data_IF_683229445165
#
_entry.id   IF_683229445165
#
_cell.length_a   1.000
_cell.length_b   1.000
_cell.length_c   1.000
_cell.angle_alpha   90.00
_cell.angle_beta   90.00
_cell.angle_gamma   90.00
#
_symmetry.space_group_name_H-M   'P 1'
#
loop_
_entity.id
_entity.type
_entity.pdbx_description
1 polymer ?
#
# COMPACT_ATOMS: atom_id res chain seq x y z
N UNK A 1 22.23 39.27 53.23
CA UNK A 1 20.35 38.47 52.99
C UNK A 1 19.85 39.92 52.33
N UNK A 2 20.25 41.20 53.32
CA UNK A 2 19.20 42.66 52.64
C UNK A 2 19.40 42.61 51.10
N UNK A 3 20.37 42.35 50.66
CA UNK A 3 20.67 42.82 49.19
C UNK A 3 19.99 42.30 48.17
N UNK A 4 19.09 40.50 48.17
CA UNK A 4 18.24 40.00 47.66
C UNK A 4 16.95 40.92 47.74
N UNK A 5 16.65 41.29 48.54
CA UNK A 5 15.20 41.52 48.52
C UNK A 5 15.19 43.15 49.03
N UNK A 6 16.00 43.78 47.75
CA UNK A 6 15.67 45.30 47.70
C UNK A 6 14.60 44.81 46.16
N UNK A 7 13.19 45.78 46.23
CA UNK A 7 12.44 45.29 45.71
C UNK A 7 12.56 46.00 44.07
N UNK A 8 13.48 47.49 43.87
CA UNK A 8 14.22 47.72 42.93
C UNK A 8 15.19 46.25 41.96
N UNK A 9 15.66 45.25 42.64
CA UNK A 9 15.94 44.28 41.87
C UNK A 9 15.46 42.99 42.29
N UNK A 10 14.62 42.53 43.20
CA UNK A 10 13.72 41.55 43.18
C UNK A 10 12.31 41.80 41.48
N UNK A 11 11.60 42.91 41.53
CA UNK A 11 10.98 43.07 40.53
C UNK A 11 11.04 43.05 39.62
N UNK A 12 12.30 43.46 38.47
CA UNK A 12 12.90 43.32 37.54
C UNK A 12 13.42 41.84 36.81
N UNK A 13 13.97 40.85 38.57
CA UNK A 13 14.28 39.34 38.20
C UNK A 13 13.21 38.25 38.38
N UNK A 14 11.96 39.10 39.11
CA UNK A 14 10.63 38.25 38.51
C UNK A 14 9.90 38.40 37.41
N UNK A 15 10.10 39.74 36.88
CA UNK A 15 9.73 40.06 35.63
C UNK A 15 10.56 39.54 34.02
N UNK A 16 11.38 39.15 34.98
CA UNK A 16 12.52 38.44 33.69
C UNK A 16 12.44 36.64 33.30
N UNK A 17 12.49 36.53 34.94
CA UNK A 17 11.74 34.93 35.28
C UNK A 17 10.63 34.18 34.69
N UNK A 18 9.35 35.58 34.94
CA UNK A 18 8.21 35.51 34.46
C UNK A 18 8.38 35.49 32.79
N UNK A 19 8.74 36.43 32.20
CA UNK A 19 9.10 36.73 31.08
C UNK A 19 9.62 35.26 30.04
N UNK A 20 11.08 34.95 30.62
CA UNK A 20 10.99 33.44 30.75
C UNK A 20 10.91 32.13 30.23
N UNK A 21 10.17 32.14 31.65
CA UNK A 21 8.88 30.57 31.35
C UNK A 21 7.96 31.40 30.41
N UNK A 22 7.65 32.41 30.56
CA UNK A 22 6.56 32.65 29.51
C UNK A 22 6.61 32.12 27.91
N UNK A 23 8.06 32.89 27.98
CA UNK A 23 8.74 32.41 26.09
C UNK A 23 8.86 31.09 26.02
N UNK A 24 9.31 30.23 27.25
CA UNK A 24 9.30 28.48 27.51
C UNK A 24 7.89 28.17 26.89
N UNK A 25 6.95 28.11 27.76
CA UNK A 25 5.41 27.64 27.51
C UNK A 25 5.25 28.11 26.31
N UNK A 26 5.31 29.28 25.40
CA UNK A 26 5.17 29.42 23.89
C UNK A 26 5.80 28.78 22.96
N UNK A 27 6.90 28.53 23.21
CA UNK A 27 8.09 27.78 22.75
C UNK A 27 7.66 26.33 22.50
N UNK A 28 7.44 25.64 23.86
CA UNK A 28 6.57 24.33 24.17
C UNK A 28 5.54 24.03 23.49
N UNK A 29 4.65 24.93 23.61
CA UNK A 29 3.16 25.22 22.32
C UNK A 29 3.09 24.76 20.93
N UNK A 30 4.08 25.73 20.66
CA UNK A 30 4.24 25.97 18.99
C UNK A 30 5.46 24.79 18.47
N UNK A 31 5.41 23.85 19.45
CA UNK A 31 6.45 22.86 19.15
C UNK A 31 5.57 21.65 18.87
N UNK A 32 4.93 21.80 20.02
CA UNK A 32 3.87 20.78 20.55
C UNK A 32 3.02 20.36 19.30
N UNK A 33 2.25 21.91 18.73
CA UNK A 33 1.18 22.19 17.63
C UNK A 33 2.21 21.92 16.34
N UNK A 34 3.87 21.79 15.98
CA UNK A 34 4.32 21.49 15.04
C UNK A 34 4.09 20.20 15.03
N UNK A 35 4.77 19.59 15.86
CA UNK A 35 5.08 18.10 15.98
C UNK A 35 3.06 17.18 15.77
N UNK A 36 2.68 17.87 16.36
CA UNK A 36 0.98 16.99 15.58
C UNK A 36 0.97 17.20 14.28
N UNK A 37 0.72 18.68 13.92
CA UNK A 37 0.47 18.65 12.56
C UNK A 37 1.32 17.57 11.59
N UNK A 38 2.55 17.57 12.10
CA UNK A 38 3.52 16.71 10.92
C UNK A 38 3.08 15.16 11.07
N UNK A 39 2.76 14.62 12.69
CA UNK A 39 2.36 13.46 12.88
C UNK A 39 0.62 13.05 11.86
N UNK A 40 -0.20 14.13 12.01
CA UNK A 40 -1.45 13.96 11.52
C UNK A 40 -0.92 13.72 9.80
N UNK A 41 -0.27 14.87 9.25
CA UNK A 41 0.24 14.68 7.87
C UNK A 41 0.88 13.68 7.58
N UNK A 42 1.85 13.03 8.26
CA UNK A 42 2.41 11.67 8.29
C UNK A 42 0.97 10.20 7.92
N UNK A 43 0.33 10.21 9.15
CA UNK A 43 -0.92 9.36 8.75
C UNK A 43 -1.79 9.80 7.31
N UNK A 44 -1.88 11.09 6.98
CA UNK A 44 -2.97 11.09 5.99
C UNK A 44 -2.12 10.96 4.98
N UNK A 45 -0.97 11.39 4.44
CA UNK A 45 -0.13 10.83 3.51
C UNK A 45 -0.19 8.78 3.33
N UNK A 46 0.10 8.31 4.38
CA UNK A 46 -0.26 6.68 4.32
C UNK A 46 -1.29 6.15 4.18
N UNK A 47 -2.37 7.13 4.72
CA UNK A 47 -3.96 6.79 4.15
C UNK A 47 -4.08 7.16 2.64
N UNK A 48 -3.49 8.10 2.13
CA UNK A 48 -3.55 8.68 0.46
C UNK A 48 -2.71 7.63 -0.38
N UNK A 49 -1.54 6.99 0.09
CA UNK A 49 -0.97 5.92 -0.91
C UNK A 49 -1.35 4.98 -0.45
N UNK A 50 -1.83 4.43 0.74
CA UNK A 50 -2.45 3.21 0.82
C UNK A 50 -3.89 3.29 0.20
N UNK A 51 -4.71 4.12 0.06
CA UNK A 51 -5.91 4.60 -1.00
C UNK A 51 -5.71 4.00 -2.33
N UNK A 52 -3.84 4.54 -3.01
CA UNK A 52 -4.19 4.71 -4.53
C UNK A 52 -3.30 3.30 -4.57
N UNK A 53 -2.42 2.56 -3.80
CA UNK A 53 -2.06 1.25 -3.69
C UNK A 53 -3.16 0.14 -4.27
N UNK A 54 -4.12 0.18 -3.17
CA UNK A 54 -5.23 -0.39 -3.43
C UNK A 54 -6.65 -0.65 -4.41
N UNK A 55 -6.58 0.78 -4.70
CA UNK A 55 -7.38 0.64 -5.83
C UNK A 55 -6.59 0.48 -7.44
N UNK A 56 -5.55 0.74 -7.44
CA UNK A 56 -4.75 0.19 -8.35
C UNK A 56 -4.28 -0.96 -8.60
N UNK A 57 -4.39 -1.85 -7.23
CA UNK A 57 -4.30 -3.39 -7.34
C UNK A 57 -5.78 -3.84 -7.64
N UNK A 58 -6.68 -3.25 -7.07
CA UNK A 58 -8.20 -3.88 -7.35
C UNK A 58 -8.58 -3.61 -8.95
N UNK A 59 -8.04 -2.51 -9.63
CA UNK A 59 -8.65 -2.40 -10.83
C UNK A 59 -7.82 -3.24 -11.93
N UNK A 60 -6.33 -3.25 -11.49
CA UNK A 60 -5.25 -4.02 -12.45
C UNK A 60 -6.14 -5.62 -11.97
N UNK A 61 -6.20 -5.87 -11.08
CA UNK A 61 -6.79 -7.21 -10.85
C UNK A 61 -8.45 -7.81 -11.29
N UNK A 62 -9.39 -6.85 -11.25
CA UNK A 62 -10.60 -6.31 -11.71
C UNK A 62 -10.90 -6.82 -13.89
N UNK A 63 -10.08 -6.01 -13.85
CA UNK A 63 -9.78 -5.39 -15.37
C UNK A 63 -9.04 -6.51 -16.09
N UNK A 64 -8.07 -6.69 -15.68
CA UNK A 64 -6.71 -7.26 -16.63
C UNK A 64 -6.64 -8.40 -16.08
N UNK A 65 -5.77 -8.81 -14.50
CA UNK A 65 -5.55 -10.33 -14.56
C UNK A 65 -6.78 -11.63 -14.48
N UNK A 66 -8.04 -10.85 -13.61
CA UNK A 66 -8.80 -12.45 -13.48
C UNK A 66 -9.44 -12.12 -15.08
N UNK A 67 -9.73 -11.41 -15.96
CA UNK A 67 -10.03 -11.66 -17.31
C UNK A 67 -9.10 -12.55 -18.23
N UNK A 68 -7.80 -11.90 -18.27
CA UNK A 68 -6.86 -13.20 -18.82
C UNK A 68 -6.13 -14.36 -17.92
N UNK A 69 -6.77 -14.77 -17.18
CA UNK A 69 -6.69 -15.60 -16.08
C UNK A 69 -8.10 -17.05 -16.92
N UNK A 70 -9.00 -16.53 -16.94
CA UNK A 70 -10.40 -16.85 -17.27
C UNK A 70 -10.26 -17.46 -18.90
N UNK A 71 -9.62 -16.29 -19.70
CA UNK A 71 -9.37 -16.49 -20.96
C UNK A 71 -8.41 -17.69 -21.19
N UNK A 72 -7.58 -17.71 -20.81
CA UNK A 72 -6.18 -18.54 -21.12
C UNK A 72 -6.84 -19.83 -20.52
N UNK A 73 -7.62 -20.20 -19.35
CA UNK A 73 -8.36 -21.70 -18.63
C UNK A 73 -9.20 -21.91 -19.85
N UNK A 74 -10.11 -21.21 -20.47
CA UNK A 74 -10.58 -21.59 -21.83
C UNK A 74 -10.21 -21.55 -23.15
N UNK A 75 -8.79 -21.55 -23.42
CA UNK A 75 -7.68 -21.39 -24.02
C UNK A 75 -7.35 -22.79 -23.76
N UNK A 76 -7.10 -23.26 -23.10
CA UNK A 76 -6.08 -24.62 -22.60
C UNK A 76 -7.33 -25.67 -22.71
N UNK A 77 -8.37 -25.29 -22.42
CA UNK A 77 -10.00 -26.15 -22.46
C UNK A 77 -10.37 -26.19 -24.16
N UNK A 78 -9.55 -25.33 -25.20
CA UNK A 78 -10.19 -25.65 -26.65
C UNK A 78 -10.50 -24.56 -27.44
N UNK A 79 -10.83 -23.65 -26.64
CA UNK A 79 -11.19 -22.74 -27.53
C UNK A 79 -10.30 -21.79 -27.99
N UNK A 80 -10.44 -22.78 -29.12
CA UNK A 80 -9.50 -22.60 -30.29
C UNK A 80 -9.34 -20.75 -30.89
N UNK A 81 -11.05 -20.47 -31.18
CA UNK A 81 -11.49 -18.90 -32.09
C UNK A 81 -11.11 -18.06 -30.67
N UNK A 82 -11.21 -18.28 -29.44
CA UNK A 82 -10.67 -17.28 -28.27
C UNK A 82 -8.89 -16.98 -28.73
N UNK A 83 -8.44 -18.42 -28.81
CA UNK A 83 -6.52 -18.35 -28.81
C UNK A 83 -6.41 -17.31 -29.56
N UNK A 84 -7.24 -17.51 -31.01
CA UNK A 84 -6.67 -16.78 -32.41
C UNK A 84 -7.13 -15.16 -32.37
N UNK A 85 -8.09 -14.69 -31.68
CA UNK A 85 -8.39 -13.91 -31.21
C UNK A 85 -7.28 -12.55 -30.50
N UNK A 86 -7.13 -13.46 -29.44
CA UNK A 86 -6.12 -12.76 -28.02
C UNK A 86 -4.67 -12.96 -28.82
N UNK A 87 -4.22 -13.92 -30.03
CA UNK A 87 -2.85 -13.55 -30.46
C UNK A 87 -3.18 -12.48 -31.55
N UNK A 88 -4.30 -12.12 -32.36
CA UNK A 88 -4.16 -10.83 -33.54
C UNK A 88 -4.73 -9.99 -32.73
N UNK A 89 -4.85 -9.54 -31.28
CA UNK A 89 -4.94 -8.64 -30.81
C UNK A 89 -3.90 -7.98 -30.02
N UNK A 90 -3.43 -8.92 -29.42
CA UNK A 90 -1.81 -8.72 -29.20
C UNK A 90 -2.23 -8.50 -27.75
N UNK A 91 -3.34 -9.15 -27.27
CA UNK A 91 -3.76 -9.03 -25.66
C UNK A 91 -2.94 -9.73 -24.68
N UNK A 92 -1.94 -10.69 -25.29
CA UNK A 92 -1.40 -11.21 -23.87
C UNK A 92 -0.23 -10.24 -23.70
N UNK A 93 0.35 -9.14 -24.04
CA UNK A 93 1.42 -8.21 -23.99
C UNK A 93 0.80 -7.02 -22.73
N UNK A 94 -0.26 -7.37 -21.45
CA UNK A 94 -0.34 -6.64 -20.42
C UNK A 94 0.85 -6.49 -19.51
N UNK A 95 0.13 -5.18 -19.02
CA UNK A 95 0.49 -4.59 -17.73
C UNK A 95 2.28 -4.28 -18.02
N UNK A 96 2.52 -3.29 -18.90
CA UNK A 96 3.50 -2.74 -18.89
C UNK A 96 3.88 -1.38 -18.92
N UNK A 97 2.92 -0.94 -17.71
CA UNK A 97 3.42 0.35 -17.14
C UNK A 97 4.43 0.02 -15.70
N UNK A 98 5.12 0.76 -15.31
CA UNK A 98 5.61 1.13 -14.40
C UNK A 98 4.90 1.16 -13.04
N UNK A 99 4.83 0.75 -11.41
CA UNK A 99 3.80 0.88 -10.67
C UNK A 99 4.30 2.73 -10.72
N UNK A 100 3.16 3.14 -9.95
CA UNK A 100 3.06 4.53 -9.33
C UNK A 100 4.34 4.87 -8.44
N UNK A 101 5.12 5.50 -8.33
CA UNK A 101 6.11 6.28 -7.20
C UNK A 101 5.42 6.74 -6.80
N UNK A 102 5.95 6.61 -5.26
CA UNK A 102 5.27 7.76 -4.10
C UNK A 102 6.65 8.56 -3.77
N UNK A 103 6.29 10.15 -3.53
CA UNK A 103 7.45 10.69 -2.71
C UNK A 103 7.67 10.16 -1.21
N UNK A 104 9.37 10.16 -1.40
CA UNK A 104 9.87 9.81 0.19
C UNK A 104 9.04 10.95 1.51
N UNK A 105 8.72 9.92 2.33
CA UNK A 105 7.90 10.72 3.55
C UNK A 105 10.06 11.41 4.29
N UNK A 106 9.48 12.78 4.45
CA UNK A 106 10.66 12.98 5.35
C UNK A 106 11.11 12.25 6.72
N UNK A 107 12.23 11.94 7.08
CA UNK A 107 12.67 11.24 7.78
C UNK A 107 12.33 11.65 9.06
N UNK A 108 12.50 12.63 9.63
CA UNK A 108 12.29 13.47 10.49
C UNK A 108 10.69 13.15 10.82
N UNK A 109 9.55 13.49 10.05
CA UNK A 109 8.08 12.84 10.05
C UNK A 109 7.85 11.68 10.19
N UNK A 110 8.70 10.62 9.78
CA UNK A 110 8.79 8.95 9.74
C UNK A 110 9.00 8.88 11.47
N UNK A 111 10.24 9.55 11.66
CA UNK A 111 10.61 9.49 13.34
C UNK A 111 9.48 9.94 14.33
N UNK A 112 8.85 11.03 14.42
CA UNK A 112 7.65 11.20 15.43
C UNK A 112 6.41 9.91 15.05
N UNK A 113 6.00 9.87 14.28
CA UNK A 113 4.66 8.83 14.58
C UNK A 113 5.52 7.47 14.81
N UNK A 114 6.89 7.13 14.32
CA UNK A 114 7.78 5.93 14.84
C UNK A 114 7.86 5.72 16.11
N UNK A 115 8.18 6.83 16.79
CA UNK A 115 7.91 7.20 18.32
C UNK A 115 6.81 7.07 19.34
N UNK A 116 5.91 6.92 18.56
CA UNK A 116 4.33 6.72 18.85
C UNK A 116 3.94 5.08 18.83
N UNK A 117 4.18 4.87 17.28
CA UNK A 117 4.01 3.73 17.18
C UNK A 117 5.04 3.05 15.88
N UNK A 118 5.99 2.48 16.43
CA UNK A 118 7.22 1.80 15.25
C UNK A 118 6.45 1.03 14.19
N UNK A 119 5.33 -0.18 14.94
CA UNK A 119 5.23 -1.09 13.79
C UNK A 119 4.06 -0.26 12.66
N UNK A 120 3.63 0.66 13.06
CA UNK A 120 2.80 1.84 11.71
C UNK A 120 3.51 2.04 10.95
N UNK A 121 4.86 2.52 11.20
CA UNK A 121 6.38 2.72 10.18
C UNK A 121 6.34 1.72 9.22
N UNK A 122 6.35 0.48 10.14
CA UNK A 122 6.90 -0.64 9.41
C UNK A 122 5.98 -1.72 8.29
N UNK A 123 5.11 -1.31 9.08
CA UNK A 123 3.47 -1.97 8.00
C UNK A 123 3.50 -0.94 6.96
N UNK A 124 3.47 0.26 6.81
CA UNK A 124 3.74 1.15 6.01
C UNK A 124 4.50 1.13 4.62
N UNK A 125 6.13 1.05 5.59
CA UNK A 125 7.11 0.37 4.72
C UNK A 125 7.39 -0.52 3.75
N UNK A 126 6.22 -2.01 4.12
CA UNK A 126 6.43 -2.68 3.73
C UNK A 126 5.22 -3.37 2.77
N UNK A 127 4.10 -2.07 3.34
CA UNK A 127 2.92 -1.90 1.73
C UNK A 127 3.57 -1.16 0.76
N UNK A 128 4.84 -0.24 0.37
CA UNK A 128 5.24 0.30 -0.65
C UNK A 128 6.19 -0.87 -0.71
N UNK A 129 7.26 -1.35 0.02
CA UNK A 129 8.03 -2.66 -0.72
C UNK A 129 7.36 -3.35 -1.55
N UNK A 130 6.23 -3.92 -0.54
CA UNK A 130 5.08 -5.42 -1.82
C UNK A 130 4.49 -4.36 -3.00
N UNK A 131 4.50 -3.02 -2.88
CA UNK A 131 4.04 -2.60 -4.00
C UNK A 131 5.35 -2.34 -5.23
N UNK A 132 6.47 -2.08 -5.04
CA UNK A 132 7.61 -1.69 -5.75
C UNK A 132 8.17 -3.20 -6.11
N UNK A 133 7.90 -4.18 -5.54
CA UNK A 133 8.29 -5.60 -6.03
C UNK A 133 7.59 -5.61 -7.45
N UNK A 134 8.43 -5.64 -8.09
CA UNK A 134 7.74 -5.76 -10.01
C UNK A 134 8.59 -7.20 -10.63
N UNK A 135 8.80 -8.09 -9.34
CA UNK A 135 9.31 -8.88 -10.38
C UNK A 135 8.91 -10.07 -11.32
N UNK A 136 7.12 -10.90 -10.72
CA UNK A 136 6.40 -11.09 -11.38
C UNK A 136 5.82 -10.32 -12.95
N UNK A 137 5.90 -9.20 -12.56
CA UNK A 137 5.45 -8.57 -13.77
C UNK A 137 6.52 -7.93 -14.59
N UNK A 138 8.00 -8.21 -14.49
CA UNK A 138 9.05 -7.95 -15.47
C UNK A 138 8.60 -9.58 -16.07
N UNK A 139 8.70 -10.94 -15.51
CA UNK A 139 9.06 -11.68 -15.95
C UNK A 139 7.64 -12.12 -17.00
N UNK A 140 6.86 -11.78 -16.29
CA UNK A 140 5.40 -12.19 -17.43
C UNK A 140 5.62 -10.97 -18.69
N UNK A 141 6.26 -10.01 -18.77
CA UNK A 141 6.70 -8.72 -20.11
C UNK A 141 8.09 -9.95 -21.15
N UNK A 142 9.02 -10.70 -20.31
CA UNK A 142 9.73 -11.48 -20.86
C UNK A 142 9.39 -12.39 -21.68
N UNK A 143 8.68 -13.30 -20.79
CA UNK A 143 7.94 -14.47 -21.27
C UNK A 143 7.11 -14.25 -22.27
N UNK A 144 6.22 -13.19 -22.09
CA UNK A 144 5.16 -12.96 -23.48
C UNK A 144 6.18 -12.60 -24.81
N UNK A 145 7.49 -11.69 -24.82
CA UNK A 145 8.20 -11.39 -25.72
C UNK A 145 8.36 -12.28 -26.38
N UNK A 146 9.20 -13.96 -25.41
CA UNK A 146 9.94 -14.72 -26.06
C UNK A 146 9.07 -15.85 -26.81
N UNK A 147 7.72 -15.76 -26.10
CA UNK A 147 7.01 -17.05 -26.29
C UNK A 147 5.67 -16.84 -27.18
N UNK A 148 4.82 -15.70 -27.11
CA UNK A 148 3.46 -15.24 -27.40
C UNK A 148 3.39 -13.96 -28.12
N UNK A 149 4.38 -13.33 -28.47
CA UNK A 149 4.60 -12.05 -28.88
C UNK A 149 4.17 -12.19 -30.52
N UNK A 150 4.78 -13.16 -31.05
CA UNK A 150 4.78 -13.67 -32.44
C UNK A 150 4.14 -14.67 -32.53
N UNK A 151 2.96 -14.51 -33.34
CA UNK A 151 1.71 -15.29 -33.69
C UNK A 151 2.27 -16.50 -34.34
N UNK A 152 2.86 -16.00 -35.56
CA UNK A 152 2.95 -16.85 -36.82
C UNK A 152 4.00 -18.56 -35.61
N UNK A 153 5.48 -17.78 -35.22
CA UNK A 153 6.17 -18.52 -34.10
C UNK A 153 5.52 -19.23 -33.11
N UNK A 154 4.13 -18.69 -32.93
CA UNK A 154 3.46 -19.82 -31.49
C UNK A 154 2.46 -20.99 -32.08
N UNK A 155 1.83 -20.60 -33.36
CA UNK A 155 1.57 -21.42 -34.04
C UNK A 155 2.01 -22.23 -34.79
N UNK A 156 2.98 -22.57 -35.18
CA UNK A 156 4.31 -23.57 -35.42
C UNK A 156 4.80 -24.16 -34.40
N UNK A 157 4.44 -24.23 -33.46
CA UNK A 157 5.18 -25.06 -32.16
C UNK A 157 3.76 -25.99 -31.93
N UNK A 158 4.26 -27.39 -31.54
CA UNK A 158 3.63 -28.91 -31.34
C UNK A 158 2.89 -28.20 -30.13
N UNK A 159 1.46 -29.06 -30.46
CA UNK A 159 0.40 -28.97 -29.57
C UNK A 159 0.81 -28.66 -27.69
N UNK A 160 1.46 -29.46 -27.68
CA UNK A 160 2.25 -30.32 -26.15
C UNK A 160 3.17 -28.57 -25.91
N UNK A 161 3.85 -28.49 -26.89
CA UNK A 161 4.63 -26.82 -26.87
C UNK A 161 4.07 -25.58 -26.57
N UNK A 162 2.48 -25.89 -26.98
CA UNK A 162 1.75 -24.70 -26.43
C UNK A 162 1.03 -24.50 -25.79
N UNK A 163 0.35 -26.19 -25.77
CA UNK A 163 0.46 -26.56 -23.84
C UNK A 163 0.83 -25.59 -22.67
N UNK A 164 2.22 -26.06 -22.64
CA UNK A 164 3.34 -25.64 -22.09
C UNK A 164 3.18 -24.15 -21.84
N UNK A 165 2.99 -23.69 -22.48
CA UNK A 165 3.28 -21.88 -22.73
C UNK A 165 2.22 -21.81 -21.86
N UNK A 166 0.96 -22.01 -22.67
CA UNK A 166 -0.69 -21.43 -22.11
C UNK A 166 -0.68 -21.89 -20.29
N UNK A 167 0.11 -22.74 -20.02
CA UNK A 167 -0.09 -23.02 -18.76
C UNK A 167 0.95 -22.50 -17.87
N UNK A 168 2.02 -22.24 -18.73
CA UNK A 168 2.98 -21.33 -17.79
C UNK A 168 2.98 -19.97 -17.69
N UNK A 169 1.99 -19.13 -18.74
CA UNK A 169 1.66 -18.20 -18.86
C UNK A 169 0.30 -18.38 -17.58
N UNK A 170 -0.75 -19.33 -17.83
CA UNK A 170 -1.46 -19.17 -16.31
C UNK A 170 -0.90 -19.11 -15.26
N UNK A 171 0.05 -19.69 -15.17
CA UNK A 171 1.03 -19.85 -13.55
C UNK A 171 1.28 -18.59 -13.10
N UNK A 172 1.83 -17.81 -13.96
CA UNK A 172 2.35 -16.47 -14.15
C UNK A 172 1.23 -15.64 -13.24
N UNK A 173 -0.16 -15.76 -14.24
CA UNK A 173 -1.24 -14.23 -13.99
C UNK A 173 -1.81 -15.28 -12.60
N UNK A 174 -1.61 -16.27 -11.59
CA UNK A 174 -2.08 -17.01 -11.02
C UNK A 174 -1.36 -16.37 -9.56
N UNK A 175 0.03 -16.33 -9.90
CA UNK A 175 0.91 -15.81 -9.36
C UNK A 175 0.85 -13.93 -9.04
N UNK A 176 0.15 -13.37 -10.35
CA UNK A 176 -0.12 -12.27 -9.89
C UNK A 176 -1.22 -11.62 -9.09
N UNK A 177 -2.01 -12.68 -9.27
CA UNK A 177 -3.70 -12.54 -8.63
C UNK A 177 -3.06 -12.89 -6.97
N UNK A 178 -2.41 -13.60 -7.12
CA UNK A 178 -1.83 -13.74 -5.40
C UNK A 178 -1.13 -12.85 -4.70
N UNK A 179 -0.28 -11.90 -5.60
CA UNK A 179 0.59 -10.86 -5.01
C UNK A 179 -0.50 -9.79 -4.76
N UNK A 180 -1.76 -9.25 -6.13
CA UNK A 180 -2.55 -8.42 -5.55
C UNK A 180 -3.36 -8.36 -4.43
N UNK A 181 -3.51 -9.92 -4.28
CA UNK A 181 -5.03 -10.89 -3.18
C UNK A 181 -3.85 -10.17 -2.08
N UNK A 182 -2.50 -10.18 -1.86
CA UNK A 182 -1.59 -10.09 -0.35
C UNK A 182 -2.08 -8.73 0.22
N UNK A 183 -1.32 -8.08 -1.15
CA UNK A 183 -1.93 -6.08 -0.74
C UNK A 183 -2.87 -5.71 -0.62
N UNK A 184 -3.91 -6.37 -1.13
CA UNK A 184 -5.24 -5.75 -0.65
C UNK A 184 -5.33 -6.30 0.83
N UNK A 185 -5.53 -7.71 0.92
CA UNK A 185 -6.02 -8.10 2.20
C UNK A 185 -4.68 -7.21 3.64
N UNK A 186 -3.62 -7.10 3.00
CA UNK A 186 -2.69 -6.06 4.38
C UNK A 186 -3.05 -4.77 4.26
N UNK A 187 -3.35 -4.15 3.01
CA UNK A 187 -4.36 -2.89 3.43
C UNK A 187 -5.92 -2.79 4.56
N UNK A 188 -6.58 -4.07 3.85
CA UNK A 188 -7.72 -4.47 5.02
C UNK A 188 -7.51 -4.22 6.59
N UNK A 189 -6.73 -5.64 6.94
CA UNK A 189 -6.96 -6.50 7.64
C UNK A 189 -5.23 -5.65 8.60
N UNK A 190 -4.34 -5.32 8.08
CA UNK A 190 -3.41 -4.72 8.91
C UNK A 190 -3.16 -3.39 8.82
N UNK A 191 -2.82 -2.68 7.69
CA UNK A 191 -2.75 -1.14 7.96
C UNK A 191 -3.91 -0.12 8.12
N UNK A 192 -5.21 0.08 7.14
CA UNK A 192 -6.01 0.65 7.92
C UNK A 192 -6.68 0.79 9.23
N UNK A 193 -6.68 -1.07 9.87
CA UNK A 193 -7.09 -0.62 11.04
C UNK A 193 -6.39 -0.15 12.67
N UNK A 194 -4.74 -0.25 11.79
CA UNK A 194 -3.76 0.83 12.76
C UNK A 194 -3.51 2.33 12.45
N UNK A 195 -3.90 3.04 11.17
CA UNK A 195 -4.02 4.01 10.97
C UNK A 195 -5.18 4.86 11.84
N UNK A 196 -6.31 3.89 11.81
CA UNK A 196 -7.59 4.24 12.29
C UNK A 196 -7.78 4.53 14.04
N UNK A 197 -6.57 3.92 14.40
CA UNK A 197 -6.26 3.71 15.88
C UNK A 197 -5.32 4.62 16.12
N UNK A 198 -5.01 4.89 15.65
CA UNK A 198 -3.91 6.23 15.65
C UNK A 198 -4.43 7.39 15.37
N UNK A 199 -5.28 7.77 14.21
CA UNK A 199 -5.60 9.14 14.00
C UNK A 199 -6.53 9.32 15.09
N UNK A 200 -7.40 8.36 15.79
CA UNK A 200 -8.45 8.55 16.64
C UNK A 200 -7.96 8.55 17.95
N UNK A 201 -6.13 8.35 18.07
CA UNK A 201 -5.39 8.58 19.35
C UNK A 201 -5.94 10.36 20.32
N UNK A 202 -5.79 10.21 21.52
CA UNK A 202 -5.37 11.30 22.13
C UNK A 202 -4.78 12.27 21.81
N UNK A 203 -3.96 12.34 21.19
CA UNK A 203 -2.78 13.14 21.18
C UNK A 203 -3.67 13.99 19.99
N UNK A 204 -4.79 13.56 18.93
CA UNK A 204 -5.38 14.57 18.30
C UNK A 204 -6.49 15.21 18.45
N UNK A 205 -6.60 15.10 19.87
CA UNK A 205 -8.29 15.64 20.60
C UNK A 205 -8.33 17.30 20.08
N UNK A 206 -7.63 17.68 19.71
CA UNK A 206 -7.66 19.56 19.83
C UNK A 206 -6.92 19.63 18.27
N UNK A 207 -7.09 18.58 17.76
CA UNK A 207 -6.12 19.08 16.04
C UNK A 207 -7.44 18.36 15.18
N UNK A 208 -7.69 19.00 13.84
CA UNK A 208 -8.59 18.42 12.85
C UNK A 208 -8.30 17.30 12.08
N UNK A 209 -9.07 16.08 12.53
CA UNK A 209 -8.71 14.73 11.80
C UNK A 209 -9.33 14.50 10.66
N UNK A 210 -10.35 15.62 10.10
CA UNK A 210 -11.48 15.12 8.93
C UNK A 210 -11.02 15.05 8.25
N UNK A 211 -9.94 15.33 7.64
CA UNK A 211 -9.61 14.77 6.08
C UNK A 211 -9.17 13.30 5.95
N UNK A 212 -8.37 13.10 7.26
CA UNK A 212 -7.93 11.23 7.61
C UNK A 212 -9.27 10.56 7.30
N UNK A 213 -9.94 10.82 8.05
CA UNK A 213 -11.12 10.02 8.26
C UNK A 213 -11.95 10.18 7.16
N UNK A 214 -11.98 11.21 6.18
CA UNK A 214 -12.41 11.26 4.89
C UNK A 214 -11.56 10.03 4.00
N UNK A 215 -10.58 10.25 3.67
CA UNK A 215 -9.50 9.19 3.16
C UNK A 215 -9.66 7.52 4.00
N UNK A 216 -9.99 7.16 4.88
CA UNK A 216 -10.22 6.33 5.75
C UNK A 216 -11.48 5.14 5.11
N UNK A 217 -12.48 6.35 5.02
CA UNK A 217 -13.86 6.46 4.76
C UNK A 217 -14.15 5.77 3.17
N UNK A 218 -13.11 6.50 2.20
CA UNK A 218 -12.85 5.96 0.93
C UNK A 218 -12.35 4.53 0.54
N UNK A 219 -10.94 4.40 1.64
CA UNK A 219 -11.28 3.26 1.66
C UNK A 219 -12.05 1.90 2.11
N UNK A 220 -12.26 2.22 2.89
CA UNK A 220 -13.40 1.24 3.50
C UNK A 220 -14.90 1.37 2.28
N UNK A 221 -15.09 2.41 1.39
CA UNK A 221 -16.06 2.56 0.47
C UNK A 221 -15.23 1.75 -0.97
N UNK A 222 -14.38 1.81 -1.30
CA UNK A 222 -13.47 0.53 -2.26
C UNK A 222 -13.64 -0.49 -1.50
N UNK A 223 -13.61 -1.06 -0.32
CA UNK A 223 -13.78 -2.33 -0.39
C UNK A 223 -15.10 -2.67 0.02
N UNK A 224 -15.57 -2.13 0.13
CA UNK A 224 -16.97 -2.69 0.38
C UNK A 224 -17.58 -3.13 -1.20
N UNK A 225 -17.30 -1.66 -2.01
CA UNK A 225 -17.39 -1.87 -3.83
C UNK A 225 -17.03 -3.34 -4.16
N UNK A 226 -16.05 -3.68 -4.33
CA UNK A 226 -14.84 -5.01 -4.74
C UNK A 226 -14.73 -6.06 -3.89
N UNK A 227 -15.99 -6.00 -2.81
CA UNK A 227 -15.84 -7.44 -1.39
C UNK A 227 -15.46 -8.68 -2.43
N UNK A 228 -16.26 -8.54 -3.43
CA UNK A 228 -15.91 -9.86 -4.20
C UNK A 228 -14.61 -10.38 -4.45
N UNK A 229 -13.73 -9.25 -5.14
CA UNK A 229 -12.59 -9.52 -5.08
C UNK A 229 -11.68 -9.66 -4.62
N UNK A 230 -12.13 -9.65 -2.31
CA UNK A 230 -10.75 -9.41 -1.97
C UNK A 230 -11.17 -11.32 -1.48
N UNK A 231 -10.01 -11.84 -0.98
CA UNK A 231 -10.28 -12.83 -0.24
C UNK A 231 -10.57 -13.43 0.89
N UNK A 232 -11.03 -14.41 1.63
CA UNK A 232 -11.75 -14.48 2.57
C UNK A 232 -11.30 -14.55 3.89
N UNK A 233 -11.72 -14.21 5.21
CA UNK A 233 -11.46 -14.16 6.40
C UNK A 233 -10.56 -15.50 6.85
N UNK A 234 -9.22 -14.66 7.03
CA UNK A 234 -8.39 -15.94 7.29
C UNK A 234 -6.79 -15.77 6.38
N UNK A 235 -6.83 -15.56 4.98
CA UNK A 235 -6.34 -15.69 4.78
C UNK A 235 -4.79 -15.70 4.38
N UNK A 236 -4.76 -14.36 5.36
CA UNK A 236 -3.27 -14.24 5.52
C UNK A 236 -2.65 -14.94 6.76
N UNK A 237 -3.46 -15.53 7.76
CA UNK A 237 -2.76 -16.74 8.67
C UNK A 237 -2.68 -17.90 7.69
N UNK A 238 -3.42 -18.36 7.09
CA UNK A 238 -2.73 -19.32 5.36
C UNK A 238 -1.72 -19.49 4.82
N UNK A 239 -1.71 -17.98 4.69
CA UNK A 239 -0.75 -17.50 3.94
C UNK A 239 0.89 -17.51 4.59
N UNK A 240 0.57 -16.84 5.96
CA UNK A 240 1.45 -16.94 6.68
C UNK A 240 1.83 -18.40 7.31
N UNK A 241 1.21 -19.59 7.50
CA UNK A 241 0.84 -20.72 8.25
C UNK A 241 1.84 -21.62 6.66
N UNK A 242 2.37 -20.80 6.02
CA UNK A 242 2.89 -21.92 5.41
C UNK A 242 2.11 -22.64 3.68
N UNK A 243 0.92 -22.50 3.99
CA UNK A 243 -0.24 -23.25 2.79
C UNK A 243 0.96 -24.40 3.12
N UNK A 244 1.21 -25.26 2.15
CA UNK A 244 1.63 -26.50 1.98
C UNK A 244 2.60 -27.13 2.99
N UNK A 245 2.91 -26.21 3.96
CA UNK A 245 3.76 -26.23 4.38
C UNK A 245 3.37 -27.05 5.98
N UNK A 246 2.11 -26.23 6.18
CA UNK A 246 0.76 -26.82 7.64
C UNK A 246 0.28 -27.63 6.85
N UNK A 247 0.35 -28.20 5.81
CA UNK A 247 -0.45 -29.47 5.19
C UNK A 247 0.65 -30.62 5.40
N UNK A 248 1.90 -30.40 5.48
CA UNK A 248 2.68 -31.36 5.61
C UNK A 248 3.00 -31.92 7.26
#
# INVERSE_FOLDING_TARGET
>A
MEFLLQEKLMLPFLATLGASLSVIAIQALVRFEKEQKQRLFTANYMLDVAYRILYSAIIVKKHTIVPHIQATERIIDGDSELLKTTLLADEFDILKTKSMQFNNLPADYKLLVGYDDIELIQAFDMLVYLHEEDTNQSHLIDFVKENLKSRDGFLAKDEGAQADILNTYWDILSSLDHEAARLMVFVRDMLLPRLERYISGKQFLLFKTSDAKRIEHRIKMVIEEYADLFPDSGYMEEVRAGGIQGAL
#
